data_IF_045669947475
#
_entry.id   IF_045669947475
#
_cell.length_a   1.000
_cell.length_b   1.000
_cell.length_c   1.000
_cell.angle_alpha   90.00
_cell.angle_beta   90.00
_cell.angle_gamma   90.00
#
_symmetry.space_group_name_H-M   'P 1'
#
loop_
_entity.id
_entity.type
_entity.pdbx_description
1 polymer ?
#
# COMPACT_ATOMS: atom_id res chain seq x y z
N UNK A 1 -34.55 -60.03 -5.49
CA UNK A 1 -35.15 -58.53 -5.76
C UNK A 1 -35.93 -58.15 -5.12
N UNK A 2 -35.53 -56.58 -4.44
CA UNK A 2 -34.30 -56.36 -3.27
C UNK A 2 -34.47 -56.58 -1.93
N UNK A 3 -33.20 -57.26 -1.24
CA UNK A 3 -31.74 -56.22 -1.21
C UNK A 3 -31.81 -54.86 -0.09
N UNK A 4 -32.31 -54.78 0.69
CA UNK A 4 -31.90 -54.22 1.84
C UNK A 4 -30.65 -53.96 2.71
N UNK A 5 -29.55 -53.27 1.82
CA UNK A 5 -28.38 -53.37 2.51
C UNK A 5 -27.91 -51.43 2.87
N UNK A 6 -27.73 -51.65 4.07
CA UNK A 6 -27.67 -50.10 4.46
C UNK A 6 -26.25 -50.47 5.46
N UNK A 7 -25.13 -49.80 5.33
CA UNK A 7 -23.98 -49.94 6.45
C UNK A 7 -23.77 -48.85 6.70
N UNK A 8 -24.00 -48.22 8.16
CA UNK A 8 -23.27 -47.07 8.56
C UNK A 8 -22.22 -46.72 9.21
N UNK A 9 -21.36 -46.34 8.18
CA UNK A 9 -20.05 -45.82 9.20
C UNK A 9 -19.61 -44.68 8.78
N UNK A 10 -19.64 -43.66 10.21
CA UNK A 10 -19.38 -42.35 10.30
C UNK A 10 -18.10 -42.58 10.73
N UNK A 11 -17.17 -41.88 10.13
CA UNK A 11 -15.62 -41.19 10.59
C UNK A 11 -15.69 -39.80 10.88
N UNK A 12 -14.81 -40.16 12.90
CA UNK A 12 -14.39 -39.07 13.57
C UNK A 12 -14.08 -37.84 12.46
N UNK A 13 -14.06 -36.28 12.72
CA UNK A 13 -13.50 -34.76 11.99
C UNK A 13 -11.69 -35.09 13.16
N UNK A 14 -10.87 -35.41 12.38
CA UNK A 14 -9.46 -35.24 13.11
C UNK A 14 -9.30 -33.52 13.51
N UNK A 15 -8.63 -33.26 14.13
CA UNK A 15 -8.33 -31.92 14.71
C UNK A 15 -6.87 -31.75 14.70
N UNK A 16 -7.25 -30.71 14.04
CA UNK A 16 -5.53 -30.03 13.56
C UNK A 16 -5.38 -28.67 14.19
N UNK A 17 -4.35 -28.74 14.84
CA UNK A 17 -3.71 -27.76 15.57
C UNK A 17 -2.84 -27.17 14.35
N UNK A 18 -2.20 -25.98 13.96
CA UNK A 18 -1.00 -24.98 13.80
C UNK A 18 -0.11 -24.77 14.30
N UNK A 19 0.72 -25.43 14.70
CA UNK A 19 2.14 -24.89 15.51
C UNK A 19 2.95 -24.27 14.56
N UNK A 20 3.09 -22.44 14.66
CA UNK A 20 4.46 -22.01 14.36
C UNK A 20 5.01 -21.56 12.98
N UNK A 21 5.30 -20.91 12.37
CA UNK A 21 6.43 -20.37 11.82
C UNK A 21 6.36 -18.84 11.93
N UNK A 22 6.71 -18.28 13.14
CA UNK A 22 7.67 -17.07 12.68
C UNK A 22 8.60 -16.97 11.89
N UNK A 23 8.86 -16.21 11.43
CA UNK A 23 10.09 -15.77 10.28
C UNK A 23 10.10 -14.44 9.34
N UNK A 24 8.66 -14.17 9.08
CA UNK A 24 8.21 -13.49 7.71
C UNK A 24 7.95 -11.85 8.11
N UNK A 25 8.53 -11.29 9.47
CA UNK A 25 8.50 -10.11 10.07
C UNK A 25 9.63 -9.17 10.32
N UNK A 26 10.94 -9.76 9.38
CA UNK A 26 12.32 -9.04 10.35
C UNK A 26 12.84 -8.46 9.37
N UNK A 27 12.23 -8.46 7.89
CA UNK A 27 12.80 -7.60 6.43
C UNK A 27 12.25 -6.32 6.16
N UNK A 28 11.06 -5.79 7.07
CA UNK A 28 10.71 -4.25 6.37
C UNK A 28 10.24 -3.29 7.78
N UNK A 29 11.32 -3.40 8.62
CA UNK A 29 11.46 -2.83 9.93
C UNK A 29 12.61 -1.69 9.30
N UNK A 30 13.33 -1.34 8.43
CA UNK A 30 14.67 -0.87 8.53
C UNK A 30 14.22 0.55 7.54
N UNK A 31 12.81 1.03 7.30
CA UNK A 31 12.97 2.13 7.35
C UNK A 31 12.44 3.04 8.47
N UNK A 32 11.86 2.49 9.51
CA UNK A 32 11.01 3.36 10.00
C UNK A 32 11.85 3.03 11.94
N UNK A 33 13.58 2.61 11.68
CA UNK A 33 14.00 2.39 12.83
C UNK A 33 14.78 3.88 13.44
N UNK A 34 14.50 4.66 12.51
CA UNK A 34 15.01 6.29 12.78
C UNK A 34 14.47 6.76 13.82
N UNK A 35 13.23 6.78 14.11
CA UNK A 35 12.45 7.62 15.33
C UNK A 35 12.73 7.09 16.70
N UNK A 36 12.95 5.50 16.75
CA UNK A 36 13.19 4.68 17.92
C UNK A 36 14.65 4.56 18.49
N UNK A 37 15.57 4.81 17.43
CA UNK A 37 16.79 4.20 17.69
C UNK A 37 17.85 5.35 18.81
N UNK A 38 17.27 6.36 19.17
CA UNK A 38 18.04 7.36 20.33
C UNK A 38 17.81 7.45 21.22
N UNK A 39 16.89 6.13 21.82
CA UNK A 39 16.92 5.57 23.34
C UNK A 39 18.26 5.18 24.03
N UNK A 40 18.95 4.12 23.74
CA UNK A 40 19.70 2.86 23.96
C UNK A 40 21.22 2.97 23.84
N UNK A 41 21.84 3.96 23.21
CA UNK A 41 23.48 4.14 23.58
C UNK A 41 23.60 5.24 24.88
N UNK A 42 23.69 4.57 25.84
CA UNK A 42 24.62 4.94 27.08
C UNK A 42 25.68 3.99 26.98
N UNK A 43 26.96 4.45 27.85
CA UNK A 43 27.47 4.36 29.05
C UNK A 43 27.54 5.36 29.75
N UNK A 44 27.84 5.51 30.46
CA UNK A 44 28.47 6.11 32.08
C UNK A 44 27.67 5.94 33.41
N UNK A 45 28.13 4.79 33.96
CA UNK A 45 27.51 3.62 35.10
C UNK A 45 29.04 4.60 36.30
N UNK A 46 28.44 4.92 37.43
CA UNK A 46 27.99 4.71 38.89
C UNK A 46 27.76 4.45 39.71
N UNK A 47 27.61 3.15 40.10
CA UNK A 47 26.63 3.12 41.28
C UNK A 47 27.06 3.60 42.59
N UNK A 48 25.82 4.29 43.48
CA UNK A 48 26.01 4.08 44.95
C UNK A 48 24.71 3.62 45.20
N UNK A 49 24.98 2.81 46.17
CA UNK A 49 23.45 1.62 47.24
C UNK A 49 23.50 3.13 48.63
N UNK A 50 22.94 3.52 48.25
CA UNK A 50 22.08 3.31 49.65
C UNK A 50 20.51 4.07 50.07
N UNK A 51 20.11 3.68 50.73
CA UNK A 51 18.04 3.25 51.01
C UNK A 51 17.43 4.67 50.49
N UNK A 52 16.49 4.72 50.28
CA UNK A 52 15.23 5.89 49.85
C UNK A 52 14.65 5.40 49.05
N UNK A 53 13.00 5.52 49.22
CA UNK A 53 12.03 5.06 48.00
C UNK A 53 11.54 6.80 48.28
N UNK A 54 12.10 7.23 47.04
CA UNK A 54 11.76 8.60 46.24
C UNK A 54 10.93 7.80 45.36
N UNK A 55 9.91 8.71 44.75
CA UNK A 55 9.12 8.80 43.47
C UNK A 55 10.03 9.19 42.38
N UNK A 56 10.22 8.30 41.56
CA UNK A 56 10.82 8.19 39.84
C UNK A 56 10.79 9.48 39.53
N UNK A 57 11.24 10.45 38.81
CA UNK A 57 11.09 11.41 38.06
C UNK A 57 10.93 11.02 36.80
N UNK A 58 9.32 11.22 36.31
CA UNK A 58 9.34 11.13 35.36
C UNK A 58 9.69 11.94 34.04
N UNK A 59 10.54 11.77 33.48
CA UNK A 59 11.40 13.11 32.51
C UNK A 59 10.02 14.06 31.75
N UNK A 60 9.94 14.65 31.91
CA UNK A 60 9.09 15.46 31.53
C UNK A 60 9.58 15.78 30.16
N UNK A 61 8.63 15.83 29.16
CA UNK A 61 9.12 16.13 27.22
C UNK A 61 8.99 17.88 27.39
N UNK A 62 9.87 18.21 26.80
CA UNK A 62 9.88 19.52 26.59
C UNK A 62 8.85 19.97 26.04
N UNK A 63 8.21 21.28 26.50
CA UNK A 63 7.39 22.20 26.26
C UNK A 63 7.53 22.94 24.67
N UNK A 64 6.94 22.53 24.02
CA UNK A 64 6.90 23.01 22.27
C UNK A 64 6.69 24.32 22.63
N UNK A 65 7.34 25.30 22.42
CA UNK A 65 7.13 26.83 22.42
C UNK A 65 7.41 27.60 20.80
N UNK A 66 6.22 27.73 20.27
CA UNK A 66 6.04 28.30 18.95
C UNK A 66 5.76 29.85 19.05
N UNK A 67 7.20 30.69 19.21
CA UNK A 67 6.99 32.12 18.91
C UNK A 67 6.59 33.05 17.40
N UNK A 68 6.23 31.84 16.19
CA UNK A 68 6.00 32.64 15.30
C UNK A 68 4.12 32.23 15.58
N UNK A 69 3.45 33.61 16.01
CA UNK A 69 2.13 33.66 15.90
C UNK A 69 1.64 33.91 14.82
N UNK A 70 1.91 32.98 13.88
CA UNK A 70 1.29 32.82 12.18
C UNK A 70 0.61 31.68 12.19
N UNK A 71 -0.74 32.36 11.71
CA UNK A 71 -2.01 32.07 11.20
C UNK A 71 -3.11 32.55 11.41
N UNK A 72 -3.43 32.82 12.98
CA UNK A 72 -4.93 33.67 13.53
C UNK A 72 -5.18 34.32 12.55
N UNK A 73 -6.11 33.77 11.97
CA UNK A 73 -7.01 35.07 11.17
C UNK A 73 -6.86 35.17 9.81
N UNK A 74 -5.87 33.86 8.89
CA UNK A 74 -5.78 33.77 7.47
C UNK A 74 -7.20 32.85 7.00
N UNK A 75 -8.22 33.28 6.03
CA UNK A 75 -9.09 32.92 5.78
C UNK A 75 -8.89 31.64 4.72
N UNK A 76 -10.13 30.39 4.57
CA UNK A 76 -9.28 29.12 3.83
C UNK A 76 -8.85 29.90 2.07
N UNK A 77 -9.68 30.81 1.77
CA UNK A 77 -9.62 31.08 0.40
C UNK A 77 -7.58 31.71 0.16
N UNK A 78 -7.02 32.33 1.38
CA UNK A 78 -6.13 32.92 1.61
C UNK A 78 -4.52 31.75 1.71
N UNK A 79 -5.29 30.70 1.97
CA UNK A 79 -4.63 29.83 2.01
C UNK A 79 -4.35 28.89 1.25
N UNK A 80 -5.57 28.69 0.72
CA UNK A 80 -5.36 27.61 -0.90
C UNK A 80 -6.23 28.60 -1.63
N UNK A 81 -5.32 29.43 -2.41
CA UNK A 81 -5.63 30.46 -3.52
C UNK A 81 -5.88 29.72 -5.26
N UNK A 82 -5.16 28.42 -4.86
CA UNK A 82 -5.08 27.41 -6.36
C UNK A 82 -6.70 27.11 -6.21
N UNK A 83 -7.74 26.64 -5.46
CA UNK A 83 -8.56 26.03 -5.34
C UNK A 83 -9.47 26.77 -5.64
N UNK A 84 -10.72 26.45 -6.20
CA UNK A 84 -12.50 27.36 -6.10
C UNK A 84 -12.08 27.60 -5.17
N UNK A 85 -13.32 28.54 -4.67
CA UNK A 85 -13.74 29.18 -3.54
C UNK A 85 -15.00 28.04 -3.44
N UNK A 86 -15.84 27.87 -4.25
CA UNK A 86 -16.76 26.86 -3.93
C UNK A 86 -16.42 25.22 -3.18
N UNK A 87 -15.05 25.08 -4.13
CA UNK A 87 -14.86 23.43 -3.31
C UNK A 87 -14.35 23.72 -1.89
N UNK A 88 -13.83 24.93 -1.66
CA UNK A 88 -13.12 24.89 -0.09
C UNK A 88 -14.66 24.73 0.95
N UNK A 89 -15.82 25.77 -0.11
CA UNK A 89 -16.87 25.70 0.74
C UNK A 89 -17.27 24.17 1.35
N UNK A 90 -17.35 23.35 0.09
CA UNK A 90 -17.89 22.04 -0.04
C UNK A 90 -17.63 21.57 1.30
N UNK A 91 -15.81 21.53 1.22
CA UNK A 91 -15.09 20.91 2.37
C UNK A 91 -15.58 21.23 3.42
N UNK A 92 -15.54 22.49 3.88
CA UNK A 92 -15.69 23.13 4.84
C UNK A 92 -16.95 22.44 5.45
N UNK A 93 -18.10 22.70 4.87
CA UNK A 93 -19.51 21.96 5.04
C UNK A 93 -19.58 20.43 4.82
N UNK A 94 -18.20 19.83 4.76
CA UNK A 94 -18.76 18.23 4.82
C UNK A 94 -19.80 17.70 3.63
N UNK A 95 -19.84 18.44 2.17
CA UNK A 95 -20.70 18.48 1.18
C UNK A 95 -19.89 17.61 0.06
N UNK A 96 -18.30 18.10 0.08
CA UNK A 96 -17.42 17.59 -0.97
C UNK A 96 -17.34 16.06 -1.06
N UNK A 97 -17.81 15.13 -2.52
CA UNK A 97 -17.95 14.11 -2.91
C UNK A 97 -16.20 13.26 -3.24
N UNK A 98 -16.16 12.30 -2.73
CA UNK A 98 -15.15 10.90 -2.91
C UNK A 98 -14.54 11.19 -4.09
N UNK A 99 -15.69 11.03 -5.30
CA UNK A 99 -15.79 11.33 -6.55
C UNK A 99 -15.12 12.92 -7.01
N UNK A 100 -15.43 13.64 -6.36
CA UNK A 100 -14.73 15.16 -6.68
C UNK A 100 -13.41 15.52 -6.43
N UNK A 101 -12.63 14.79 -5.50
CA UNK A 101 -11.08 14.61 -5.21
C UNK A 101 -10.19 15.19 -5.95
N UNK A 102 -10.41 14.70 -7.48
CA UNK A 102 -9.72 14.90 -9.10
C UNK A 102 -9.59 15.88 -9.42
N UNK A 103 -11.02 17.07 -8.84
CA UNK A 103 -10.69 18.61 -9.24
C UNK A 103 -9.81 19.18 -7.87
N UNK A 104 -9.13 18.49 -6.90
CA UNK A 104 -8.31 19.25 -5.94
C UNK A 104 -6.89 18.89 -6.63
N UNK A 105 -6.75 18.16 -7.54
CA UNK A 105 -5.33 18.03 -8.07
C UNK A 105 -4.63 19.25 -8.73
N UNK A 106 -3.75 19.82 -8.55
CA UNK A 106 -3.07 20.93 -9.32
C UNK A 106 -2.55 21.01 -10.48
N UNK A 107 -2.37 19.45 -10.92
CA UNK A 107 -1.82 19.16 -12.32
C UNK A 107 -3.17 19.47 -13.70
N UNK A 108 -4.42 18.97 -12.89
CA UNK A 108 -5.47 18.43 -13.68
C UNK A 108 -5.90 19.46 -14.64
N UNK A 109 -5.12 20.51 -14.92
CA UNK A 109 -5.57 21.40 -15.97
C UNK A 109 -5.67 20.43 -17.44
N UNK A 110 -5.38 18.91 -17.27
CA UNK A 110 -5.35 17.74 -18.44
C UNK A 110 -6.46 17.53 -18.11
N UNK A 111 -7.54 17.93 -17.81
CA UNK A 111 -9.01 16.99 -17.49
C UNK A 111 -10.64 17.58 -17.93
N UNK A 112 -10.19 18.96 -17.88
CA UNK A 112 -11.30 19.85 -17.97
C UNK A 112 -11.74 19.53 -20.10
N UNK A 113 -10.72 19.01 -20.68
CA UNK A 113 -11.14 19.06 -22.59
C UNK A 113 -11.67 17.73 -22.56
N UNK A 114 -12.00 16.49 -21.83
CA UNK A 114 -11.94 14.77 -22.08
C UNK A 114 -13.23 14.68 -21.18
N UNK A 115 -13.85 15.76 -20.13
CA UNK A 115 -14.68 14.83 -19.67
C UNK A 115 -15.94 14.63 -19.90
N UNK A 116 -16.08 15.94 -20.82
CA UNK A 116 -17.18 16.72 -21.66
C UNK A 116 -18.15 15.57 -22.62
N UNK A 117 -17.20 14.63 -23.07
CA UNK A 117 -17.14 14.09 -24.26
C UNK A 117 -17.87 12.11 -24.19
N UNK A 118 -17.83 11.94 -22.89
CA UNK A 118 -18.36 10.40 -23.09
C UNK A 118 -20.00 10.50 -22.20
N UNK A 119 -20.91 10.88 -22.65
CA UNK A 119 -22.25 10.30 -22.52
C UNK A 119 -22.82 9.44 -23.49
N UNK A 120 -22.36 7.88 -22.79
CA UNK A 120 -23.70 7.01 -23.34
C UNK A 120 -23.69 5.71 -22.46
N UNK A 121 -24.50 5.35 -21.63
CA UNK A 121 -24.70 3.85 -21.29
C UNK A 121 -24.31 3.07 -20.36
N UNK A 122 -24.77 3.12 -19.21
CA UNK A 122 -24.83 2.10 -18.47
C UNK A 122 -23.92 2.93 -16.78
N UNK A 123 -25.02 1.65 -15.66
CA UNK A 123 -24.66 1.75 -14.18
C UNK A 123 -23.47 1.10 -13.94
N UNK A 124 -22.00 1.73 -14.91
CA UNK A 124 -20.85 1.70 -14.40
C UNK A 124 -20.39 2.31 -12.95
N UNK A 125 -19.63 1.89 -12.10
CA UNK A 125 -18.78 2.72 -10.87
C UNK A 125 -17.63 3.38 -11.94
N UNK A 126 -17.70 4.76 -12.37
CA UNK A 126 -16.77 4.89 -12.87
C UNK A 126 -15.81 5.56 -12.19
N UNK A 127 -15.24 5.37 -10.89
CA UNK A 127 -14.67 5.40 -10.08
C UNK A 127 -13.14 5.28 -10.60
N UNK A 128 -12.81 4.09 -11.44
CA UNK A 128 -11.77 3.50 -11.52
C UNK A 128 -11.00 4.81 -12.67
N UNK A 129 -11.85 5.17 -13.11
CA UNK A 129 -11.41 6.24 -15.02
C UNK A 129 -10.79 7.42 -14.46
N UNK A 130 -11.32 8.04 -13.09
CA UNK A 130 -11.01 9.15 -12.51
C UNK A 130 -9.50 9.02 -11.56
N UNK A 131 -9.76 7.89 -10.50
CA UNK A 131 -8.64 7.40 -10.14
C UNK A 131 -7.79 6.21 -10.81
N UNK A 132 -6.82 6.34 -11.59
CA UNK A 132 -6.73 4.74 -12.43
C UNK A 132 -5.08 4.13 -11.78
N UNK A 133 -5.11 4.77 -10.39
CA UNK A 133 -3.87 4.82 -9.19
C UNK A 133 -4.20 5.02 -8.04
N UNK A 134 -3.27 4.72 -7.33
CA UNK A 134 -3.55 5.11 -5.65
C UNK A 134 -2.90 6.24 -5.77
N UNK A 135 -1.71 6.41 -6.61
CA UNK A 135 -0.72 7.69 -6.30
C UNK A 135 -1.67 8.98 -7.50
N UNK A 136 -2.90 8.80 -8.20
CA UNK A 136 -3.71 9.32 -8.67
C UNK A 136 -4.66 9.83 -7.46
N UNK A 137 -5.23 8.86 -6.41
CA UNK A 137 -5.73 9.59 -5.51
C UNK A 137 -5.51 9.94 -4.52
N UNK A 138 -4.01 9.63 -4.07
CA UNK A 138 -3.32 10.06 -2.75
C UNK A 138 -3.07 12.27 -2.22
N UNK A 139 -2.77 12.39 -3.34
CA UNK A 139 -2.63 13.88 -3.88
C UNK A 139 -3.84 14.72 -3.63
N UNK A 140 -4.47 14.35 -4.35
CA UNK A 140 -5.63 15.58 -4.37
C UNK A 140 -6.56 15.15 -2.43
N UNK A 141 -6.54 13.09 -2.16
CA UNK A 141 -7.29 13.63 -0.96
C UNK A 141 -6.09 14.22 0.44
N UNK A 142 -4.63 13.75 0.20
CA UNK A 142 -4.14 15.18 0.92
C UNK A 142 -4.30 16.25 1.13
N UNK A 143 -4.65 17.10 -0.28
CA UNK A 143 -4.86 18.77 -0.01
C UNK A 143 -6.35 18.53 0.45
N UNK A 144 -7.29 17.54 0.34
CA UNK A 144 -8.69 17.14 1.29
C UNK A 144 -8.53 17.78 2.24
N UNK A 145 -7.59 16.98 3.10
CA UNK A 145 -7.26 16.95 4.55
C UNK A 145 -6.26 18.14 5.07
N UNK A 146 -5.76 18.53 3.87
CA UNK A 146 -4.53 19.89 4.33
C UNK A 146 -5.50 21.31 4.43
N UNK A 147 -6.71 21.00 3.98
CA UNK A 147 -7.71 22.14 3.53
C UNK A 147 -8.59 21.75 4.75
N UNK A 148 -9.08 20.66 5.21
CA UNK A 148 -9.90 20.54 6.10
C UNK A 148 -9.50 20.38 7.57
N UNK A 149 -8.28 20.63 8.07
CA UNK A 149 -7.29 20.63 9.61
C UNK A 149 -7.26 22.10 9.73
N UNK A 150 -7.01 23.35 8.69
CA UNK A 150 -7.48 24.67 9.18
C UNK A 150 -8.38 24.98 9.60
N UNK A 151 -9.51 24.49 8.80
CA UNK A 151 -10.94 24.67 8.74
C UNK A 151 -11.66 24.19 10.08
N UNK A 152 -11.06 23.19 10.52
CA UNK A 152 -11.31 22.68 11.88
C UNK A 152 -10.57 23.27 13.38
N UNK A 153 -9.15 24.20 13.44
CA UNK A 153 -8.42 24.58 14.15
C UNK A 153 -9.29 26.01 14.00
N UNK A 154 -9.61 26.51 12.67
CA UNK A 154 -10.58 27.47 13.34
C UNK A 154 -11.88 28.09 14.17
N UNK A 155 -12.27 26.67 14.41
CA UNK A 155 -13.40 26.54 15.64
C UNK A 155 -12.46 27.35 17.21
N UNK A 156 -11.27 26.81 17.14
CA UNK A 156 -10.38 26.97 18.27
C UNK A 156 -10.60 25.23 19.47
N UNK A 157 -11.16 24.70 18.42
CA UNK A 157 -11.02 23.16 18.93
C UNK A 157 -9.34 22.53 18.92
N UNK A 158 -8.46 22.32 19.50
CA UNK A 158 -7.51 21.63 19.47
C UNK A 158 -7.21 20.45 19.39
N UNK A 159 -8.27 19.90 19.72
CA UNK A 159 -8.57 18.26 19.94
C UNK A 159 -9.22 17.79 19.01
N UNK A 160 -10.36 18.28 18.05
CA UNK A 160 -10.67 18.08 17.09
C UNK A 160 -9.19 18.26 15.69
N UNK A 161 -8.91 19.28 15.86
CA UNK A 161 -7.27 19.23 14.87
C UNK A 161 -6.39 19.06 15.04
N UNK A 162 -6.56 18.20 15.88
CA UNK A 162 -5.11 16.88 16.38
C UNK A 162 -6.03 15.57 15.73
N UNK A 163 -7.06 15.05 16.20
CA UNK A 163 -8.01 14.27 15.59
C UNK A 163 -7.83 14.36 13.58
N UNK A 164 -8.23 15.24 13.52
CA UNK A 164 -7.55 15.28 11.84
C UNK A 164 -6.89 14.48 11.54
N UNK A 165 -5.77 15.70 11.93
CA UNK A 165 -4.03 15.74 11.72
C UNK A 165 -3.78 14.12 11.45
N UNK A 166 -4.17 13.45 13.13
CA UNK A 166 -3.52 12.30 13.14
C UNK A 166 -4.44 11.17 12.46
N UNK A 167 -6.26 11.23 12.23
CA UNK A 167 -6.58 10.19 11.65
C UNK A 167 -6.36 10.70 9.98
N UNK A 168 -5.59 11.39 9.55
CA UNK A 168 -5.54 11.75 8.11
C UNK A 168 -4.50 10.93 7.85
N UNK A 169 -3.18 11.00 8.51
CA UNK A 169 -1.97 10.33 8.65
C UNK A 169 -2.28 9.16 8.67
N UNK A 170 -3.05 8.18 9.95
CA UNK A 170 -3.26 6.93 9.61
C UNK A 170 -4.33 6.43 8.43
N UNK A 171 -5.10 7.18 7.93
CA UNK A 171 -6.06 6.78 6.94
C UNK A 171 -5.15 6.31 5.47
N UNK A 172 -4.07 7.65 5.41
CA UNK A 172 -3.14 7.22 4.58
C UNK A 172 -2.71 6.53 3.89
N UNK A 173 -2.05 6.22 5.85
CA UNK A 173 -1.24 4.73 5.75
C UNK A 173 -2.22 3.51 5.39
N UNK A 174 -2.80 3.31 6.42
CA UNK A 174 -3.86 2.43 5.91
C UNK A 174 -4.55 1.92 4.59
N UNK A 175 -4.52 3.06 3.67
CA UNK A 175 -4.95 2.96 2.24
C UNK A 175 -3.96 2.67 1.45
N UNK A 176 -2.74 2.87 1.86
CA UNK A 176 -1.39 2.67 1.42
C UNK A 176 -1.05 1.05 1.44
N UNK A 177 -1.33 0.06 3.16
CA UNK A 177 -1.47 -1.00 3.35
C UNK A 177 -2.34 -2.08 2.60
N UNK A 178 -3.62 -1.04 2.53
CA UNK A 178 -5.07 -2.00 1.27
C UNK A 178 -4.58 -2.00 -0.23
N UNK A 179 -3.58 -1.23 -0.47
CA UNK A 179 -3.12 -0.83 -2.03
C UNK A 179 -2.43 -2.08 -1.80
N UNK A 180 -1.54 -2.49 -0.74
CA UNK A 180 -0.25 -3.40 -1.09
C UNK A 180 -0.89 -4.18 -1.13
N UNK A 181 -2.35 -5.19 -0.66
CA UNK A 181 -2.78 -6.35 -0.21
C UNK A 181 -3.83 -6.81 -1.08
N UNK A 182 -4.49 -5.65 -1.98
CA UNK A 182 -5.78 -5.60 -2.44
C UNK A 182 -5.53 -5.11 -3.71
N UNK A 183 -6.76 -5.50 -4.57
CA UNK A 183 -6.62 -5.10 -5.96
C UNK A 183 -7.33 -3.71 -6.13
N UNK A 184 -6.08 -2.62 -6.85
CA UNK A 184 -6.87 -1.16 -7.00
C UNK A 184 -8.17 -0.91 -6.71
N UNK A 185 -9.02 -1.40 -7.88
CA UNK A 185 -10.52 -1.18 -7.95
C UNK A 185 -11.13 -1.51 -6.83
N UNK A 186 -11.06 -2.48 -5.87
CA UNK A 186 -11.63 -2.77 -4.54
C UNK A 186 -11.27 -1.78 -3.20
N UNK A 187 -9.98 -1.21 -3.69
CA UNK A 187 -9.41 -0.46 -2.62
C UNK A 187 -10.04 1.01 -2.90
N UNK A 188 -10.27 1.31 -4.17
CA UNK A 188 -10.95 2.48 -4.15
C UNK A 188 -12.59 2.46 -4.16
N UNK A 189 -13.45 1.35 -3.80
CA UNK A 189 -14.86 1.03 -3.38
C UNK A 189 -14.64 1.11 -2.04
N UNK A 190 -14.01 0.86 -1.48
CA UNK A 190 -13.34 1.05 0.03
C UNK A 190 -13.31 2.24 0.50
N UNK A 191 -12.58 2.96 -0.47
CA UNK A 191 -12.34 4.78 -0.04
C UNK A 191 -13.60 5.04 -0.15
N UNK A 192 -14.26 4.84 -1.84
CA UNK A 192 -15.35 5.84 -1.93
C UNK A 192 -16.44 5.91 -0.72
N UNK A 193 -16.35 4.34 -0.09
CA UNK A 193 -17.59 4.23 1.09
C UNK A 193 -17.28 4.71 1.83
N UNK A 194 -16.10 4.99 2.61
CA UNK A 194 -15.65 4.76 3.74
C UNK A 194 -15.54 6.77 3.57
N UNK A 195 -15.21 7.14 2.67
CA UNK A 195 -15.05 8.31 2.54
C UNK A 195 -16.96 9.31 3.09
N UNK A 196 -17.42 8.57 2.50
CA UNK A 196 -18.94 8.95 2.34
C UNK A 196 -19.55 8.92 3.95
N UNK A 197 -19.42 7.72 4.48
CA UNK A 197 -19.36 7.44 6.18
C UNK A 197 -18.71 8.39 7.16
N UNK A 198 -17.60 8.80 6.67
CA UNK A 198 -16.54 9.85 7.24
C UNK A 198 -17.20 11.29 7.24
N UNK A 199 -18.18 11.46 6.29
CA UNK A 199 -18.47 12.87 5.68
C UNK A 199 -19.98 13.38 6.72
N UNK A 200 -20.85 11.87 6.99
CA UNK A 200 -22.00 11.84 8.03
C UNK A 200 -21.25 11.83 9.20
N UNK A 201 -20.13 11.35 9.57
CA UNK A 201 -19.56 12.13 11.16
C UNK A 201 -19.76 12.80 11.72
N UNK A 202 -18.81 13.70 10.26
CA UNK A 202 -18.43 15.20 10.53
C UNK A 202 -18.99 15.70 10.69
N UNK A 203 -20.88 16.12 9.70
CA UNK A 203 -22.02 16.71 10.02
C UNK A 203 -22.24 16.43 11.43
N UNK A 204 -22.48 15.26 11.97
CA UNK A 204 -22.60 15.03 13.33
C UNK A 204 -21.31 15.66 14.16
N UNK A 205 -20.59 16.14 14.19
CA UNK A 205 -19.19 16.77 14.70
C UNK A 205 -18.09 15.72 15.02
N UNK A 206 -18.19 14.59 14.61
CA UNK A 206 -17.34 13.38 15.10
C UNK A 206 -16.51 13.04 13.73
N UNK A 207 -15.09 13.36 14.09
CA UNK A 207 -13.92 13.52 13.70
C UNK A 207 -12.99 12.52 13.84
N UNK A 208 -13.15 11.34 14.86
CA UNK A 208 -12.45 10.22 14.85
C UNK A 208 -12.81 9.43 14.51
N UNK A 209 -13.46 8.78 13.16
CA UNK A 209 -13.79 7.86 12.42
C UNK A 209 -12.40 7.72 11.53
N UNK A 210 -11.95 8.82 10.91
CA UNK A 210 -11.19 8.28 10.33
C UNK A 210 -9.56 8.05 10.56
N UNK A 211 -9.16 8.20 12.05
CA UNK A 211 -8.25 7.13 12.44
C UNK A 211 -8.95 5.58 13.02
N UNK A 212 -9.87 5.30 12.10
CA UNK A 212 -9.89 4.05 12.40
C UNK A 212 -10.59 2.92 11.05
N UNK A 213 -9.96 2.29 10.84
CA UNK A 213 -10.67 1.03 9.57
C UNK A 213 -11.90 1.02 9.78
N UNK A 214 -12.76 -0.02 8.82
CA UNK A 214 -13.79 -0.06 9.14
C UNK A 214 -14.49 -1.64 8.66
N UNK A 215 -14.26 -1.99 9.12
CA UNK A 215 -14.04 -3.60 9.17
C UNK A 215 -15.29 -4.24 8.19
N UNK A 216 -16.34 -3.71 8.22
CA UNK A 216 -17.13 -4.08 7.76
C UNK A 216 -17.41 -3.39 5.97
N UNK A 217 -16.84 -2.16 5.38
CA UNK A 217 -16.33 -2.03 4.02
C UNK A 217 -15.09 -3.02 4.00
N UNK A 218 -14.36 -2.98 4.54
CA UNK A 218 -13.24 -4.18 4.21
C UNK A 218 -13.69 -5.34 3.78
N UNK A 219 -14.29 -6.16 4.32
CA UNK A 219 -14.60 -7.39 4.40
C UNK A 219 -15.65 -7.77 3.04
N UNK A 220 -16.39 -6.58 2.72
CA UNK A 220 -17.40 -6.13 1.71
C UNK A 220 -16.37 -5.64 0.42
N UNK A 221 -15.60 -4.86 0.39
CA UNK A 221 -15.21 -5.06 -0.87
C UNK A 221 -13.00 -5.30 -0.68
N UNK A 222 -13.01 -5.44 -0.51
CA UNK A 222 -11.61 -6.24 0.32
C UNK A 222 -11.32 -7.76 -0.17
N UNK A 223 -12.21 -8.30 1.06
CA UNK A 223 -11.48 -9.73 1.50
C UNK A 223 -11.54 -10.44 -0.08
N UNK A 224 -12.28 -10.54 -0.88
CA UNK A 224 -12.53 -11.20 -2.01
C UNK A 224 -11.62 -10.90 -3.13
N UNK A 225 -10.40 -9.65 -2.51
CA UNK A 225 -10.14 -9.48 -3.88
C UNK A 225 -8.94 -9.12 -3.75
N UNK A 226 -8.10 -9.68 -2.94
CA UNK A 226 -6.34 -9.94 -2.66
C UNK A 226 -6.46 -10.43 -3.90
N UNK A 227 -5.01 -9.11 -4.29
CA UNK A 227 -3.81 -9.07 -4.95
C UNK A 227 -3.24 -10.71 -5.15
N UNK A 228 -3.00 -11.18 -6.35
CA UNK A 228 -2.11 -12.29 -6.06
C UNK A 228 -0.77 -12.14 -5.63
N UNK A 229 -0.84 -12.19 -4.48
CA UNK A 229 0.84 -12.16 -4.19
C UNK A 229 1.87 -12.67 -5.57
N UNK A 230 2.91 -12.21 -5.72
CA UNK A 230 3.32 -12.58 -6.63
C UNK A 230 4.10 -13.57 -5.99
N UNK A 231 3.47 -15.05 -5.97
CA UNK A 231 4.06 -16.47 -5.76
C UNK A 231 5.22 -15.93 -6.56
N UNK A 232 6.20 -15.96 -5.75
CA UNK A 232 7.43 -16.27 -6.87
C UNK A 232 7.15 -17.57 -7.58
N UNK A 233 7.38 -17.27 -9.13
CA UNK A 233 7.01 -18.24 -9.68
C UNK A 233 7.71 -19.63 -9.53
N UNK A 234 6.77 -20.54 -8.79
CA UNK A 234 7.17 -22.07 -8.99
C UNK A 234 6.94 -22.36 -10.41
N UNK A 235 8.10 -22.41 -11.04
CA UNK A 235 8.34 -22.55 -12.53
C UNK A 235 7.28 -24.03 -12.63
N UNK A 236 5.78 -23.90 -12.47
CA UNK A 236 4.43 -25.15 -13.16
C UNK A 236 4.80 -25.27 -14.32
N UNK A 237 5.35 -26.02 -15.15
CA UNK A 237 5.79 -26.37 -16.49
C UNK A 237 7.22 -26.10 -16.57
N UNK A 238 8.43 -26.46 -16.51
CA UNK A 238 9.65 -27.07 -17.05
C UNK A 238 9.06 -27.82 -18.37
N UNK A 239 8.56 -27.53 -19.61
CA UNK A 239 8.21 -28.45 -20.64
C UNK A 239 9.64 -28.60 -20.56
N UNK A 240 9.84 -29.98 -20.84
CA UNK A 240 11.35 -30.47 -20.98
C UNK A 240 11.32 -30.36 -22.30
N UNK A 241 12.30 -29.05 -22.25
CA UNK A 241 13.46 -28.84 -23.85
C UNK A 241 14.36 -29.66 -23.60
N UNK A 242 13.52 -30.20 -25.28
CA UNK A 242 15.17 -30.95 -25.70
C UNK A 242 16.18 -30.53 -26.08
N UNK A 243 17.32 -31.03 -25.52
CA UNK A 243 18.52 -29.99 -24.63
C UNK A 243 19.31 -30.65 -25.64
N UNK A 244 18.81 -31.29 -26.79
CA UNK A 244 19.77 -32.50 -27.89
C UNK A 244 19.68 -31.34 -28.89
N UNK A 245 18.76 -30.36 -28.96
CA UNK A 245 18.93 -29.68 -30.08
C UNK A 245 19.65 -28.33 -29.81
N UNK A 246 19.86 -28.02 -28.17
CA UNK A 246 20.57 -26.73 -27.89
C UNK A 246 22.06 -26.84 -27.90
N UNK A 247 22.92 -25.83 -28.35
CA UNK A 247 23.99 -25.83 -28.67
C UNK A 247 24.75 -25.77 -27.19
N UNK A 248 25.95 -26.31 -27.16
CA UNK A 248 26.32 -26.37 -25.65
C UNK A 248 27.17 -25.09 -26.06
N UNK A 249 27.47 -24.40 -24.54
CA UNK A 249 27.99 -23.31 -24.50
C UNK A 249 29.46 -23.53 -24.35
N UNK A 250 29.52 -24.40 -23.39
CA UNK A 250 31.04 -24.77 -22.52
C UNK A 250 31.63 -25.25 -24.01
N UNK A 251 31.27 -25.83 -24.82
CA UNK A 251 32.01 -25.84 -26.15
C UNK A 251 32.71 -24.87 -26.70
N UNK A 252 31.93 -23.68 -26.95
CA UNK A 252 31.66 -22.53 -28.13
C UNK A 252 33.04 -21.70 -26.38
N UNK A 253 32.87 -21.78 -25.40
CA UNK A 253 33.92 -21.48 -24.57
C UNK A 253 35.13 -22.32 -24.38
N UNK A 254 35.48 -23.54 -25.23
CA UNK A 254 36.41 -24.25 -25.29
C UNK A 254 37.14 -24.79 -23.92
N UNK A 255 35.64 -24.93 -22.87
CA UNK A 255 35.67 -25.95 -21.78
C UNK A 255 34.91 -27.05 -21.53
N UNK A 256 34.59 -27.44 -23.28
CA UNK A 256 33.90 -28.76 -23.09
C UNK A 256 34.41 -29.46 -24.46
N UNK A 257 35.61 -30.51 -23.82
CA UNK A 257 35.55 -31.03 -25.15
C UNK A 257 35.48 -32.66 -25.60
N UNK A 258 34.66 -33.15 -24.67
CA UNK A 258 33.58 -34.35 -24.75
C UNK A 258 32.83 -34.58 -25.59
N UNK A 259 32.72 -35.62 -26.71
CA UNK A 259 31.58 -35.29 -27.82
C UNK A 259 31.31 -36.90 -27.58
N UNK A 260 29.93 -37.32 -27.54
CA UNK A 260 29.08 -36.50 -27.69
C UNK A 260 29.13 -35.66 -26.06
N UNK A 261 28.50 -34.59 -26.01
CA UNK A 261 28.55 -33.26 -25.11
C UNK A 261 28.04 -34.31 -23.52
N UNK A 262 28.61 -34.01 -22.23
CA UNK A 262 27.80 -34.85 -21.16
C UNK A 262 26.75 -34.39 -20.58
N UNK A 263 26.21 -33.06 -21.37
CA UNK A 263 24.95 -32.21 -21.03
C UNK A 263 23.77 -32.32 -22.33
N UNK A 264 24.20 -33.52 -22.86
CA UNK A 264 23.37 -33.82 -24.08
C UNK A 264 23.18 -32.38 -25.43
N UNK A 265 24.20 -31.81 -25.06
CA UNK A 265 23.68 -30.70 -26.36
C UNK A 265 25.02 -30.86 -27.24
N UNK A 266 24.55 -30.10 -28.19
CA UNK A 266 25.27 -30.33 -29.71
C UNK A 266 26.81 -29.31 -29.59
N UNK A 267 27.65 -30.33 -29.69
CA UNK A 267 28.46 -29.42 -30.38
C UNK A 267 28.89 -28.47 -31.36
N UNK A 268 28.38 -27.50 -31.82
CA UNK A 268 28.02 -26.79 -33.07
C UNK A 268 28.74 -24.42 -32.39
N UNK A 269 29.59 -24.11 -33.15
CA UNK A 269 29.82 -23.09 -33.59
C UNK A 269 28.55 -22.21 -33.45
N UNK A 270 27.93 -21.34 -32.43
CA UNK A 270 27.07 -20.49 -32.19
C UNK A 270 27.12 -19.40 -33.01
N UNK A 271 28.26 -19.07 -34.14
CA UNK A 271 28.09 -18.01 -35.07
C UNK A 271 27.77 -18.43 -36.26
N UNK A 272 28.51 -19.29 -36.46
CA UNK A 272 28.01 -20.36 -38.17
C UNK A 272 26.86 -21.89 -38.27
N UNK A 273 27.14 -22.18 -37.10
CA UNK A 273 26.54 -23.90 -37.23
C UNK A 273 27.43 -24.56 -37.50
N UNK A 274 28.58 -24.64 -37.43
CA UNK A 274 29.78 -25.65 -38.25
C UNK A 274 30.64 -26.19 -36.82
N UNK A 275 30.91 -27.92 -36.85
CA UNK A 275 31.54 -28.37 -36.01
C UNK A 275 33.02 -27.69 -35.97
N UNK A 276 33.02 -26.65 -35.07
CA UNK A 276 34.39 -25.96 -34.39
C UNK A 276 33.84 -25.21 -33.23
N UNK A 277 34.47 -24.64 -32.17
CA UNK A 277 34.20 -24.20 -31.49
C UNK A 277 34.19 -22.29 -31.98
N UNK A 278 33.34 -21.19 -31.18
CA UNK A 278 32.71 -19.95 -31.29
C UNK A 278 34.67 -19.56 -31.44
N UNK A 279 35.79 -19.83 -30.41
CA UNK A 279 36.89 -19.59 -30.68
C UNK A 279 37.73 -19.78 -32.05
N UNK A 280 37.02 -21.12 -32.66
CA UNK A 280 38.08 -21.28 -34.17
C UNK A 280 37.51 -20.44 -35.02
N UNK A 281 36.08 -20.06 -34.89
CA UNK A 281 35.08 -19.51 -35.96
C UNK A 281 35.93 -18.15 -36.61
N UNK A 282 36.22 -18.38 -37.93
CA UNK A 282 36.98 -17.12 -39.28
C UNK A 282 36.05 -16.71 -39.71
N UNK A 283 34.58 -17.01 -39.30
CA UNK A 283 33.93 -15.87 -39.66
C UNK A 283 33.47 -14.64 -38.80
N UNK A 284 33.84 -13.68 -39.47
CA UNK A 284 33.43 -12.48 -39.06
C UNK A 284 31.91 -11.75 -38.54
#
# INVERSE_FOLDING_TARGET
MPDDNQPGSSPEPMESQPQSSDAALAGMMTMFRAFAALANQLPGLTLSLTGGTQPIPHAAFPAFMSTDQASAGKSLPALFPAIEASMLLDIAHHEFRPMDLCKLNPTSKFRRTEMERTDTNGPRITGTKDYPSFHALLIPLSTYFSVLQPFVASSGDANATFVIGHGAARYLSHLASLNQKYEWAAVLQYHIHFHLNRRQEMLAGSYTGWARPDDLLLTEFCLGNARALAASRKTVGKRKRDISTETCFAFNKGTCSTSPCPDGRIHKCRRCSKDHSEKDCKKA
#
